data_IF_272929591310
#
_entry.id   IF_272929591310
#
_cell.length_a   1.000
_cell.length_b   1.000
_cell.length_c   1.000
_cell.angle_alpha   90.00
_cell.angle_beta   90.00
_cell.angle_gamma   90.00
#
_symmetry.space_group_name_H-M   'P 1'
#
loop_
_entity.id
_entity.type
_entity.pdbx_description
1 polymer ?
#
# COMPACT_ATOMS: atom_id res chain seq x y z
N UNK A 1 -9.23 -16.60 -8.58
CA UNK A 1 -8.60 -18.15 -8.10
C UNK A 1 -7.32 -18.30 -8.16
N UNK A 2 -6.57 -17.74 -8.88
CA UNK A 2 -4.94 -17.25 -8.63
C UNK A 2 -4.44 -16.52 -6.85
N UNK A 3 -5.39 -15.76 -6.69
CA UNK A 3 -4.88 -14.71 -5.35
C UNK A 3 -5.40 -15.81 -3.79
N UNK A 4 -6.07 -16.42 -4.18
CA UNK A 4 -7.03 -16.90 -3.21
C UNK A 4 -5.94 -18.03 -3.15
N UNK A 5 -5.44 -19.36 -4.08
CA UNK A 5 -4.43 -20.14 -4.08
C UNK A 5 -3.59 -19.87 -3.51
N UNK A 6 -2.69 -18.35 -4.03
CA UNK A 6 -1.57 -17.79 -3.42
C UNK A 6 -1.48 -17.88 -1.86
N UNK A 7 -2.74 -16.90 -1.36
CA UNK A 7 -2.85 -16.83 -0.04
C UNK A 7 -3.14 -17.91 0.63
N UNK A 8 -4.15 -19.53 0.30
CA UNK A 8 -3.74 -20.32 1.18
C UNK A 8 -2.88 -21.10 1.34
N UNK A 9 -1.37 -20.55 -0.10
CA UNK A 9 -0.47 -21.33 0.16
C UNK A 9 0.61 -20.64 0.92
N UNK A 10 0.92 -19.38 0.75
CA UNK A 10 1.92 -18.56 1.59
C UNK A 10 1.55 -17.67 2.49
N UNK A 11 -0.08 -17.41 2.73
CA UNK A 11 -0.43 -16.66 3.75
C UNK A 11 -0.40 -15.08 2.90
N UNK A 12 -0.24 -13.99 3.67
CA UNK A 12 -0.73 -12.47 3.23
C UNK A 12 0.53 -12.24 2.47
N UNK A 13 1.34 -12.36 1.29
CA UNK A 13 2.29 -12.69 0.54
C UNK A 13 1.88 -11.55 -0.86
N UNK A 14 0.82 -11.45 -1.13
CA UNK A 14 -0.06 -10.78 -2.12
C UNK A 14 0.42 -9.09 -1.29
N UNK A 15 -0.56 -8.59 -0.45
CA UNK A 15 -0.06 -7.47 0.16
C UNK A 15 0.88 -6.95 0.47
N UNK A 16 2.11 -7.74 0.68
CA UNK A 16 3.77 -7.92 0.85
C UNK A 16 4.22 -7.41 0.00
N UNK A 17 4.04 -7.84 -1.05
CA UNK A 17 5.40 -8.02 -2.13
C UNK A 17 4.48 -7.68 -3.81
N UNK A 18 3.48 -8.31 -3.73
CA UNK A 18 3.01 -7.88 -4.89
C UNK A 18 1.99 -6.35 -5.34
N UNK A 19 1.28 -5.88 -4.05
CA UNK A 19 0.65 -5.09 -4.35
C UNK A 19 1.21 -3.94 -4.58
N UNK A 20 1.45 -2.86 -4.96
CA UNK A 20 1.77 -1.69 -5.50
C UNK A 20 1.86 -0.58 -4.34
N UNK A 21 0.49 -0.90 -3.87
CA UNK A 21 -0.03 0.06 -2.91
C UNK A 21 0.90 -0.17 -1.22
N UNK A 22 0.92 -1.24 -0.87
CA UNK A 22 1.63 -1.96 0.07
C UNK A 22 3.06 -1.64 0.00
N UNK A 23 4.19 -1.75 -1.31
CA UNK A 23 5.10 -1.50 -1.63
C UNK A 23 5.22 0.01 -1.63
N UNK A 24 4.52 1.07 -1.91
CA UNK A 24 4.50 2.49 -1.31
C UNK A 24 4.18 2.57 0.02
N UNK A 25 3.64 2.10 0.68
CA UNK A 25 3.55 2.41 2.20
C UNK A 25 4.57 1.64 2.70
N UNK A 26 5.50 1.13 2.30
CA UNK A 26 6.59 0.34 2.98
C UNK A 26 7.90 1.45 2.96
N UNK A 27 7.77 1.60 1.57
CA UNK A 27 8.88 2.95 0.83
C UNK A 27 8.60 4.01 2.00
N UNK A 28 7.37 4.23 2.42
CA UNK A 28 7.17 5.78 2.97
C UNK A 28 7.50 5.06 4.57
N UNK A 29 6.82 4.08 5.11
CA UNK A 29 7.64 3.67 6.16
C UNK A 29 9.08 3.79 6.57
N UNK A 30 9.55 3.21 5.95
CA UNK A 30 11.15 3.13 5.77
C UNK A 30 12.07 4.24 6.07
N UNK A 31 11.18 5.47 5.09
CA UNK A 31 11.43 6.85 4.78
C UNK A 31 11.69 7.60 6.32
N UNK A 32 10.06 7.48 7.11
CA UNK A 32 9.84 7.72 8.25
C UNK A 32 10.66 7.32 8.88
N UNK A 33 10.86 6.08 9.19
CA UNK A 33 11.98 5.00 10.18
C UNK A 33 13.21 5.28 10.13
N UNK A 34 14.01 6.51 9.19
CA UNK A 34 15.20 6.64 9.10
C UNK A 34 15.43 8.00 9.75
N UNK A 35 14.37 9.16 9.87
CA UNK A 35 14.49 10.17 10.78
C UNK A 35 13.69 10.10 12.16
N UNK A 36 13.44 8.66 12.80
CA UNK A 36 12.91 8.23 14.11
C UNK A 36 13.72 7.11 14.79
N UNK A 37 15.20 8.03 14.80
CA UNK A 37 16.38 7.00 15.33
C UNK A 37 16.01 6.10 16.65
N UNK A 38 15.01 6.49 17.63
CA UNK A 38 14.82 6.34 19.17
C UNK A 38 13.69 5.89 19.19
N UNK A 39 12.71 5.70 18.03
CA UNK A 39 11.18 5.45 18.45
C UNK A 39 11.31 3.91 18.25
N UNK A 40 10.13 2.70 18.79
CA UNK A 40 9.86 1.60 18.16
C UNK A 40 9.07 1.83 17.04
N UNK A 41 9.47 1.16 15.90
CA UNK A 41 9.11 1.46 14.67
C UNK A 41 7.58 1.22 14.54
N UNK A 42 7.34 0.14 14.89
CA UNK A 42 6.25 -0.91 14.95
C UNK A 42 5.86 -0.77 16.37
N UNK A 43 4.98 -0.07 16.90
CA UNK A 43 4.11 -0.55 17.97
C UNK A 43 3.10 -1.55 17.77
N UNK A 44 2.65 -2.50 18.98
CA UNK A 44 1.38 -3.34 18.72
C UNK A 44 0.21 -2.29 18.49
N UNK A 45 -0.68 -2.79 17.74
CA UNK A 45 -1.96 -1.61 17.78
C UNK A 45 -3.17 -3.18 17.65
N UNK A 46 -4.34 -2.98 18.53
CA UNK A 46 -5.09 -3.66 18.60
C UNK A 46 -5.93 -3.96 17.36
N UNK A 47 -6.15 -5.02 16.87
CA UNK A 47 -6.82 -5.07 15.62
C UNK A 47 -8.38 -4.54 15.89
N UNK A 48 -8.72 -3.42 15.07
CA UNK A 48 -10.16 -2.88 15.31
C UNK A 48 -10.76 -3.55 13.84
N UNK A 49 -11.43 -4.66 14.70
CA UNK A 49 -12.44 -5.67 14.12
C UNK A 49 -13.70 -5.05 13.55
N UNK A 50 -13.86 -3.88 14.31
CA UNK A 50 -15.43 -3.44 13.94
C UNK A 50 -15.04 -2.70 12.65
N UNK A 51 -14.10 -2.13 12.61
CA UNK A 51 -13.74 -1.04 11.50
C UNK A 51 -13.58 -2.03 10.00
N UNK A 52 -13.26 -2.83 10.49
CA UNK A 52 -12.60 -3.96 9.45
C UNK A 52 -13.96 -4.35 8.70
N UNK A 53 -14.69 -5.54 9.32
CA UNK A 53 -15.99 -5.41 9.21
C UNK A 53 -17.00 -4.31 8.24
N UNK A 54 -16.81 -3.09 9.08
CA UNK A 54 -17.48 -1.88 8.89
C UNK A 54 -17.23 -1.93 7.08
N UNK A 55 -16.14 -1.99 7.27
CA UNK A 55 -15.36 -1.08 5.85
C UNK A 55 -15.36 -2.57 5.01
N UNK A 56 -15.67 -3.66 4.97
CA UNK A 56 -16.33 -4.79 4.01
C UNK A 56 -17.50 -4.27 3.79
N UNK A 57 -18.15 -4.37 4.60
CA UNK A 57 -19.76 -4.30 4.65
C UNK A 57 -19.63 -3.10 3.51
N UNK A 58 -19.45 -2.22 3.47
CA UNK A 58 -19.40 -0.56 2.77
C UNK A 58 -19.03 -0.92 1.58
N UNK A 59 -17.63 -1.78 0.95
CA UNK A 59 -17.06 -2.12 -0.01
C UNK A 59 -17.75 -3.36 -0.57
N UNK A 60 -18.76 -4.03 -0.11
CA UNK A 60 -19.70 -4.83 -0.66
C UNK A 60 -20.80 -4.29 -1.15
N UNK A 61 -21.16 -3.25 -0.16
CA UNK A 61 -22.10 -2.52 -0.68
C UNK A 61 -22.28 -1.09 -1.99
N UNK A 62 -20.75 -0.70 -1.67
CA UNK A 62 -20.53 0.09 -2.91
C UNK A 62 -20.01 -0.65 -4.39
N UNK A 63 -19.55 -2.18 -4.21
CA UNK A 63 -19.71 -2.70 -5.39
C UNK A 63 -21.22 -3.49 -6.50
N UNK A 64 -21.78 -3.30 -5.01
CA UNK A 64 -23.32 -3.64 -5.92
C UNK A 64 -23.80 -2.55 -6.37
N UNK A 65 -23.79 -1.26 -5.96
CA UNK A 65 -23.94 -0.08 -6.01
C UNK A 65 -23.20 0.77 -7.76
N UNK A 66 -22.08 -0.31 -7.71
CA UNK A 66 -21.32 -0.04 -9.40
C UNK A 66 -20.21 0.98 -9.20
N UNK A 67 -20.37 1.47 -7.79
CA UNK A 67 -18.75 2.18 -7.33
C UNK A 67 -17.90 1.56 -6.62
N UNK A 68 -18.06 0.45 -6.37
CA UNK A 68 -16.59 -0.30 -5.49
C UNK A 68 -15.43 -0.26 -6.22
N UNK A 69 -15.10 0.51 -7.53
CA UNK A 69 -14.48 0.79 -7.92
C UNK A 69 -12.73 1.84 -6.91
N UNK A 70 -13.58 2.88 -6.20
CA UNK A 70 -13.29 3.86 -5.85
C UNK A 70 -12.29 3.21 -4.44
N UNK A 71 -13.13 2.12 -3.87
CA UNK A 71 -11.99 1.50 -2.34
C UNK A 71 -11.42 0.46 -2.96
N UNK A 72 -11.42 0.01 -4.29
CA UNK A 72 -10.38 -0.59 -4.45
C UNK A 72 -9.08 -0.53 -4.52
N UNK A 73 -8.16 -1.24 -3.89
CA UNK A 73 -6.58 -0.70 -3.47
C UNK A 73 -5.72 -0.61 -4.80
N UNK A 74 -6.26 -1.70 -6.07
CA UNK A 74 -5.32 -1.60 -7.23
C UNK A 74 -6.27 -0.31 -7.94
N UNK A 75 -7.36 0.44 -7.70
CA UNK A 75 -7.74 1.07 -8.59
C UNK A 75 -7.26 3.06 -7.81
N UNK A 76 -7.14 2.72 -6.81
CA UNK A 76 -6.45 4.25 -5.67
C UNK A 76 -5.29 4.23 -5.95
N UNK A 77 -4.27 2.68 -6.01
CA UNK A 77 -2.99 2.85 -7.02
C UNK A 77 -2.91 3.32 -8.15
N UNK A 78 -3.81 3.25 -8.83
CA UNK A 78 -4.16 3.76 -10.61
C UNK A 78 -3.96 5.01 -10.90
N UNK A 79 -5.36 5.66 -9.83
CA UNK A 79 -5.20 7.00 -9.42
C UNK A 79 -4.16 7.93 -9.17
N UNK A 80 -3.45 7.55 -8.45
CA UNK A 80 -2.02 7.95 -7.77
C UNK A 80 -1.42 7.99 -8.75
N UNK A 81 -1.00 7.28 -9.33
CA UNK A 81 0.18 6.31 -10.79
C UNK A 81 -0.22 7.52 -11.75
N UNK A 82 -1.60 7.52 -12.79
CA UNK A 82 -1.95 8.21 -13.48
C UNK A 82 -1.95 9.52 -13.08
N UNK A 83 -2.20 10.14 -12.27
CA UNK A 83 -2.68 11.88 -12.07
C UNK A 83 -1.21 12.12 -10.84
N UNK A 84 -0.94 11.77 -10.67
CA UNK A 84 0.50 12.18 -9.45
C UNK A 84 1.61 11.76 -10.43
N UNK A 85 2.40 10.76 -10.18
CA UNK A 85 3.53 9.92 -10.78
C UNK A 85 3.70 10.65 -12.70
N UNK A 86 2.75 9.92 -13.56
CA UNK A 86 2.75 10.18 -14.81
C UNK A 86 2.86 11.30 -15.28
N UNK A 87 2.44 12.39 -14.83
CA UNK A 87 3.13 13.90 -15.15
C UNK A 87 3.96 13.99 -14.84
N UNK A 88 4.71 13.49 -13.67
CA UNK A 88 6.20 13.43 -13.07
C UNK A 88 6.95 13.03 -13.72
N UNK A 89 6.91 11.92 -14.18
CA UNK A 89 7.35 11.09 -14.90
C UNK A 89 7.40 12.12 -16.51
N UNK A 90 6.41 12.27 -17.07
CA UNK A 90 6.51 13.02 -18.76
C UNK A 90 7.13 14.44 -18.43
N UNK A 91 7.27 14.89 -17.64
CA UNK A 91 7.54 16.25 -17.24
C UNK A 91 9.36 15.84 -16.66
N UNK A 92 10.00 14.87 -16.39
CA UNK A 92 11.28 14.69 -16.33
C UNK A 92 12.07 14.05 -17.74
N UNK A 93 10.81 13.30 -18.38
CA UNK A 93 11.31 12.80 -19.70
C UNK A 93 11.53 14.40 -20.34
N UNK A 94 10.43 14.90 -20.68
CA UNK A 94 10.57 16.44 -21.30
C UNK A 94 11.76 17.00 -21.25
N UNK A 95 12.36 17.31 -19.51
CA UNK A 95 13.79 17.88 -19.54
C UNK A 95 14.47 17.25 -19.87
N UNK A 96 14.94 15.71 -20.02
CA UNK A 96 15.44 14.94 -20.66
C UNK A 96 15.84 15.11 -21.98
N UNK A 97 14.68 14.87 -23.12
CA UNK A 97 14.14 14.78 -24.26
C UNK A 97 15.16 16.31 -24.24
N UNK A 98 14.24 17.39 -23.79
CA UNK A 98 14.93 19.12 -24.22
C UNK A 98 16.66 18.65 -24.22
N UNK A 99 17.15 18.13 -23.06
CA UNK A 99 18.86 18.20 -23.32
C UNK A 99 19.54 17.08 -24.21
N UNK A 100 18.76 16.30 -24.46
CA UNK A 100 18.62 15.40 -25.65
C UNK A 100 19.03 16.46 -26.67
N UNK A 101 17.81 17.17 -27.39
CA UNK A 101 17.94 17.70 -28.24
C UNK A 101 19.10 19.12 -28.53
N UNK A 102 19.73 19.24 -27.18
CA UNK A 102 21.23 20.20 -27.45
C UNK A 102 22.00 19.92 -27.62
N UNK A 103 21.84 18.04 -27.88
CA UNK A 103 22.94 16.98 -27.78
C UNK A 103 23.02 16.34 -29.37
N UNK A 104 21.88 17.33 -30.23
CA UNK A 104 21.38 16.27 -31.62
C UNK A 104 21.32 15.26 -31.14
N UNK A 105 21.40 14.80 -30.10
CA UNK A 105 20.73 13.20 -30.09
C UNK A 105 18.85 13.04 -29.72
N UNK A 106 18.37 12.05 -30.47
CA UNK A 106 16.92 11.82 -30.76
C UNK A 106 16.49 10.70 -29.97
N UNK A 107 17.65 10.43 -28.84
CA UNK A 107 16.65 9.61 -28.25
C UNK A 107 16.03 9.29 -27.53
N UNK A 108 15.39 10.57 -26.92
CA UNK A 108 13.79 10.95 -26.28
C UNK A 108 13.29 12.06 -27.04
N UNK A 109 12.10 11.71 -27.07
CA UNK A 109 10.75 12.73 -27.58
C UNK A 109 10.30 13.48 -26.58
N UNK A 110 9.40 14.56 -26.78
CA UNK A 110 8.71 15.21 -26.10
C UNK A 110 7.03 14.78 -26.00
N UNK A 111 6.63 14.67 -24.80
CA UNK A 111 5.37 13.87 -24.81
C UNK A 111 4.69 14.80 -24.29
N UNK A 112 3.06 14.77 -24.77
CA UNK A 112 1.97 15.71 -23.83
C UNK A 112 1.97 15.50 -22.74
N UNK A 113 2.02 16.27 -21.76
CA UNK A 113 2.09 16.34 -20.20
C UNK A 113 0.22 16.19 -20.24
N UNK A 114 -0.87 15.47 -20.43
CA UNK A 114 -2.24 15.88 -20.35
C UNK A 114 -3.16 15.49 -18.74
N UNK A 115 -3.77 16.31 -18.01
CA UNK A 115 -3.81 16.71 -16.95
C UNK A 115 -5.69 15.80 -17.31
N UNK A 116 -6.18 14.61 -16.93
CA UNK A 116 -7.22 13.77 -16.97
C UNK A 116 -8.46 14.97 -16.81
N UNK A 117 -8.76 15.36 -15.27
CA UNK A 117 -9.69 16.24 -15.07
C UNK A 117 -9.18 16.52 -13.16
N UNK A 118 -9.47 17.92 -12.84
CA UNK A 118 -9.09 18.37 -11.88
C UNK A 118 -9.89 17.51 -10.64
N UNK A 119 -11.05 17.01 -10.82
CA UNK A 119 -11.83 16.32 -9.54
C UNK A 119 -10.99 14.93 -9.21
N UNK A 120 -10.89 13.85 -10.75
CA UNK A 120 -9.31 12.82 -10.14
C UNK A 120 -8.87 13.10 -9.37
N UNK A 121 -7.93 14.13 -9.94
CA UNK A 121 -6.39 15.20 -9.52
C UNK A 121 -6.59 15.08 -7.75
N UNK A 122 -7.80 15.60 -7.46
CA UNK A 122 -7.94 16.44 -5.83
C UNK A 122 -8.33 14.94 -5.36
N UNK A 123 -9.20 13.84 -5.68
CA UNK A 123 -9.50 12.75 -5.20
C UNK A 123 -7.66 11.72 -5.32
N UNK A 124 -7.50 12.06 -6.04
CA UNK A 124 -5.87 10.87 -6.11
C UNK A 124 -5.03 12.17 -5.03
N UNK A 125 -5.07 13.09 -5.01
CA UNK A 125 -4.14 13.88 -3.92
C UNK A 125 -4.70 14.00 -2.89
N UNK A 126 -5.68 13.91 -2.33
CA UNK A 126 -6.13 13.27 -0.78
C UNK A 126 -6.09 11.69 -0.42
N UNK A 127 -6.16 10.97 -1.36
CA UNK A 127 -5.95 9.33 -1.01
C UNK A 127 -4.69 9.30 -0.93
N UNK A 128 -3.39 10.02 -1.62
CA UNK A 128 -2.37 10.02 -1.51
C UNK A 128 -1.65 10.23 -0.05
N UNK A 129 -2.21 11.64 0.01
CA UNK A 129 -1.99 12.01 1.61
C UNK A 129 -2.80 11.75 2.76
N UNK A 130 -3.79 10.85 2.79
CA UNK A 130 -4.38 9.91 3.56
C UNK A 130 -3.60 9.11 3.65
N UNK A 131 -2.83 8.23 2.47
CA UNK A 131 -1.89 6.97 2.47
C UNK A 131 -0.73 7.40 2.93
N UNK A 132 -0.18 8.51 2.72
CA UNK A 132 1.02 8.80 3.57
C UNK A 132 1.13 9.12 4.82
N UNK A 133 0.60 9.76 5.02
CA UNK A 133 0.27 10.08 6.61
C UNK A 133 -0.14 8.58 7.64
N UNK A 134 -1.19 7.52 7.27
CA UNK A 134 -1.14 6.72 7.67
C UNK A 134 0.18 5.42 7.45
N UNK A 135 0.81 5.32 6.44
CA UNK A 135 1.86 4.76 6.50
C UNK A 135 3.24 5.54 7.23
N UNK A 136 3.10 6.88 7.72
CA UNK A 136 4.35 7.44 7.90
C UNK A 136 4.31 7.59 9.36
N UNK A 137 2.85 7.12 9.90
CA UNK A 137 2.61 7.25 11.19
C UNK A 137 3.19 5.62 12.21
N UNK A 138 2.29 4.67 11.42
CA UNK A 138 1.81 3.34 11.45
C UNK A 138 2.23 2.31 10.82
N UNK A 139 3.07 2.21 9.77
CA UNK A 139 3.61 1.98 8.87
C UNK A 139 2.12 1.12 8.01
N UNK A 140 1.56 -0.09 7.97
CA UNK A 140 0.98 -0.53 6.91
C UNK A 140 -0.72 -0.75 7.52
N UNK A 141 -0.78 0.42 8.76
CA UNK A 141 -1.97 0.41 9.07
C UNK A 141 -3.52 0.61 7.94
N UNK A 142 -3.29 1.12 6.55
CA UNK A 142 -4.12 1.27 5.73
C UNK A 142 -4.54 -0.94 5.13
N UNK A 143 -3.69 -1.10 5.03
CA UNK A 143 -3.91 -2.34 4.46
C UNK A 143 -4.54 -3.17 5.68
N UNK A 144 -4.51 -3.25 6.64
CA UNK A 144 -5.02 -3.70 8.18
C UNK A 144 -6.63 -3.50 8.55
N UNK A 145 -6.62 -2.37 8.02
CA UNK A 145 -7.90 -1.78 8.92
C UNK A 145 -8.87 -1.54 7.97
N UNK A 146 -8.23 -0.61 6.99
CA UNK A 146 -9.18 0.10 5.88
C UNK A 146 -9.30 -0.59 4.56
N UNK A 147 -8.18 -1.43 3.92
CA UNK A 147 -8.35 -2.01 2.92
C UNK A 147 -9.68 -3.86 3.12
N UNK A 148 -10.25 -3.83 1.95
CA UNK A 148 -11.54 -4.52 2.05
C UNK A 148 -10.59 -6.17 2.00
N UNK A 149 -9.82 -5.96 0.58
CA UNK A 149 -8.84 -7.14 -0.08
C UNK A 149 -8.04 -7.62 1.03
N UNK A 150 -7.08 -6.18 1.96
CA UNK A 150 -6.77 -7.03 3.03
C UNK A 150 -7.44 -7.81 4.30
N UNK A 151 -8.29 -7.54 4.22
CA UNK A 151 -9.22 -8.18 5.14
C UNK A 151 -9.56 -9.75 5.18
N UNK A 152 -10.25 -9.42 3.49
CA UNK A 152 -10.48 -10.81 2.95
C UNK A 152 -9.40 -11.79 2.99
N UNK A 153 -8.34 -11.35 2.57
CA UNK A 153 -6.82 -12.35 2.26
C UNK A 153 -6.66 -12.78 3.57
N UNK A 154 -6.90 -11.63 4.70
CA UNK A 154 -6.61 -11.68 6.03
C UNK A 154 -7.32 -13.10 7.11
N UNK A 155 -8.58 -13.07 6.45
CA UNK A 155 -9.37 -14.31 7.02
C UNK A 155 -8.63 -15.35 6.13
N UNK A 156 -8.68 -15.50 5.03
CA UNK A 156 -8.00 -16.70 4.34
C UNK A 156 -6.52 -17.42 4.85
N UNK A 157 -5.63 -15.99 5.11
CA UNK A 157 -4.65 -16.35 5.85
C UNK A 157 -4.36 -17.50 6.76
N UNK A 158 -5.69 -17.23 7.87
CA UNK A 158 -5.54 -18.48 8.71
C UNK A 158 -5.85 -19.81 8.30
N UNK A 159 -6.03 -20.25 7.15
CA UNK A 159 -6.22 -21.17 7.14
C UNK A 159 -4.65 -21.62 5.95
N UNK A 160 -4.12 -20.29 6.07
CA UNK A 160 -2.59 -21.20 4.67
C UNK A 160 -1.73 -22.41 5.62
N UNK A 161 -1.31 -22.29 4.28
CA UNK A 161 -0.24 -24.01 4.74
C UNK A 161 1.09 -23.42 5.31
N UNK A 162 1.82 -22.35 4.51
CA UNK A 162 3.20 -21.97 5.06
C UNK A 162 2.63 -20.75 6.17
N UNK A 163 2.70 -20.96 7.40
CA UNK A 163 2.77 -19.48 8.37
C UNK A 163 3.95 -19.66 9.38
N UNK A 164 4.03 -18.94 10.05
CA UNK A 164 5.03 -18.79 10.72
C UNK A 164 4.45 -18.86 12.66
N UNK A 165 4.98 -20.15 12.84
CA UNK A 165 4.63 -20.55 14.37
C UNK A 165 5.55 -19.61 15.48
N UNK A 166 4.82 -19.20 16.61
CA UNK A 166 6.01 -19.01 17.22
C UNK A 166 5.91 -20.08 18.62
N UNK A 167 6.83 -20.41 19.13
CA UNK A 167 7.18 -21.53 20.12
C UNK A 167 7.60 -20.48 21.30
N UNK A 168 6.18 -20.00 22.38
CA UNK A 168 6.32 -19.46 23.68
C UNK A 168 7.15 -20.07 24.82
N UNK A 169 7.70 -20.83 24.67
CA UNK A 169 7.98 -21.73 25.99
C UNK A 169 9.60 -21.34 25.27
N UNK A 170 10.40 -21.12 24.03
CA UNK A 170 11.56 -20.68 23.89
C UNK A 170 11.73 -19.31 23.93
N UNK A 171 10.89 -18.50 24.06
CA UNK A 171 10.67 -16.85 24.16
C UNK A 171 11.63 -16.34 25.06
N UNK A 172 12.56 -15.38 24.75
CA UNK A 172 13.21 -14.76 26.14
C UNK A 172 12.72 -13.33 26.21
N UNK A 173 11.56 -12.72 25.41
CA UNK A 173 11.19 -11.43 25.35
C UNK A 173 12.08 -10.82 25.15
N UNK A 174 12.92 -11.00 24.18
CA UNK A 174 13.45 -9.52 22.93
C UNK A 174 12.54 -8.93 22.79
N UNK A 175 11.48 -8.75 22.00
CA UNK A 175 10.63 -8.06 21.43
C UNK A 175 10.60 -7.60 20.50
N UNK A 176 12.11 -8.53 20.11
CA UNK A 176 12.45 -8.04 18.43
C UNK A 176 11.69 -8.36 17.26
N UNK A 177 10.54 -9.38 17.16
CA UNK A 177 9.68 -9.69 16.07
C UNK A 177 8.83 -8.72 16.11
N UNK A 178 8.66 -8.24 17.82
CA UNK A 178 7.33 -6.98 17.37
C UNK A 178 7.58 -5.90 17.11
N UNK A 179 9.09 -5.78 17.21
CA UNK A 179 9.47 -4.37 16.40
C UNK A 179 9.86 -4.46 15.16
N UNK A 180 10.32 -5.88 14.63
CA UNK A 180 10.28 -5.76 12.93
C UNK A 180 8.93 -5.99 12.44
N UNK A 181 7.81 -6.75 13.31
CA UNK A 181 6.53 -6.41 12.61
C UNK A 181 5.96 -5.72 11.86
N UNK A 182 6.34 -5.05 10.38
CA UNK A 182 5.28 -4.08 9.87
C UNK A 182 3.70 -3.67 9.56
N UNK A 183 3.38 -5.02 9.94
CA UNK A 183 1.58 -5.22 10.30
C UNK A 183 1.56 -4.71 11.50
N UNK A 184 2.08 -4.62 12.63
CA UNK A 184 1.85 -4.40 14.49
C UNK A 184 0.81 -5.19 14.74
N UNK A 185 0.97 -6.40 14.46
CA UNK A 185 0.93 -7.14 15.00
C UNK A 185 0.56 -8.50 16.22
N UNK A 186 1.83 -8.43 16.18
CA UNK A 186 2.43 -9.09 17.37
C UNK A 186 2.74 -8.23 18.96
N UNK A 187 2.27 -8.71 19.86
CA UNK A 187 2.40 -8.06 21.02
C UNK A 187 4.13 -8.61 21.94
#
# INVERSE_FOLDING_TARGET
AFLVILTLLFGRVYCSVICPLGVMQDIVSWASGKRRKHRNRFAYSPALTWLRRGMLVVFVAAMLAGVGSLLAPYSAYGRIASNLLAPVYAWGNNLLAYIAGRMDSYAFYSVDVWMKSLSTLLVAVVTFAVLFVLAWRSGRTYCNTICPVGTVLGFLARYSLFKPRFDTSKCNGCKLCARNCKASCID
#
